data_IF_466039761881
#
_entry.id   IF_466039761881
#
_cell.length_a   1.000
_cell.length_b   1.000
_cell.length_c   1.000
_cell.angle_alpha   90.00
_cell.angle_beta   90.00
_cell.angle_gamma   90.00
#
_symmetry.space_group_name_H-M   'P 1'
#
loop_
_entity.id
_entity.type
_entity.pdbx_description
1 polymer ?
#
# COMPACT_ATOMS: atom_id res chain seq x y z
N UNK A 1 -2.84 60.25 8.88
CA UNK A 1 -3.33 58.82 9.74
C UNK A 1 -3.22 57.71 8.74
N UNK A 2 -2.35 56.92 8.71
CA UNK A 2 -1.88 56.08 7.35
C UNK A 2 -2.68 54.76 8.48
N UNK A 3 -3.65 54.56 8.34
CA UNK A 3 -4.00 52.83 8.78
C UNK A 3 -2.81 51.42 8.30
N UNK A 4 -2.60 51.07 9.47
CA UNK A 4 -1.58 50.07 9.31
C UNK A 4 -2.44 49.15 8.27
N UNK A 5 -1.98 48.89 7.24
CA UNK A 5 -2.45 47.49 6.09
C UNK A 5 -2.12 46.00 7.34
N UNK A 6 -2.97 44.92 7.23
CA UNK A 6 -2.92 43.61 8.17
C UNK A 6 -1.61 43.60 7.23
N UNK A 7 -0.43 42.95 8.29
CA UNK A 7 0.55 41.89 7.62
C UNK A 7 0.00 40.75 7.66
N UNK A 8 0.32 40.72 5.66
CA UNK A 8 0.06 39.22 5.12
C UNK A 8 0.99 38.05 5.77
N UNK A 9 0.18 37.10 6.31
CA UNK A 9 1.08 35.54 7.18
C UNK A 9 1.87 35.51 5.81
N UNK A 10 3.49 35.10 6.24
CA UNK A 10 4.01 34.68 5.03
C UNK A 10 4.17 33.49 4.77
N UNK A 11 4.37 32.85 3.56
CA UNK A 11 4.49 31.77 2.63
C UNK A 11 4.83 30.94 4.04
N UNK A 12 3.66 29.57 4.07
CA UNK A 12 4.04 28.48 5.14
C UNK A 12 5.52 27.88 4.44
N UNK A 13 6.03 27.33 5.36
CA UNK A 13 7.55 26.34 4.89
C UNK A 13 7.36 25.64 3.96
N UNK A 14 8.48 25.85 3.23
CA UNK A 14 7.97 24.91 2.07
C UNK A 14 8.45 23.26 2.61
N UNK A 15 7.36 22.43 2.05
CA UNK A 15 7.68 21.66 2.31
C UNK A 15 8.88 19.95 2.45
N UNK A 16 10.03 19.97 3.39
CA UNK A 16 11.39 19.43 3.07
C UNK A 16 11.83 18.87 1.89
N UNK A 17 12.35 19.07 0.82
CA UNK A 17 12.64 17.94 -0.25
C UNK A 17 13.15 16.84 0.06
N UNK A 18 13.66 16.25 -0.38
CA UNK A 18 14.05 14.47 -0.60
C UNK A 18 15.65 15.05 -0.30
N UNK A 19 16.79 14.41 0.46
CA UNK A 19 18.01 14.85 0.70
C UNK A 19 18.58 14.15 -0.53
N UNK A 20 19.62 15.11 -1.49
CA UNK A 20 20.06 14.58 -2.39
C UNK A 20 21.44 13.14 -2.18
N UNK A 21 21.79 12.79 -0.98
CA UNK A 21 22.26 11.53 -0.75
C UNK A 21 20.99 10.49 0.29
N UNK A 22 19.99 11.01 -0.11
CA UNK A 22 18.95 9.58 -0.08
C UNK A 22 18.96 8.73 -1.23
N UNK A 23 20.04 7.81 -1.50
CA UNK A 23 20.17 7.01 -2.57
C UNK A 23 18.83 7.33 -3.37
N UNK A 24 18.73 7.43 -4.95
CA UNK A 24 17.69 7.49 -5.64
C UNK A 24 17.14 6.11 -5.87
N UNK A 25 16.95 4.83 -4.96
CA UNK A 25 16.86 3.78 -4.79
C UNK A 25 15.44 3.85 -4.40
N UNK A 26 14.29 2.90 -4.64
CA UNK A 26 13.05 2.48 -4.09
C UNK A 26 13.00 2.97 -2.79
N UNK A 27 12.23 3.49 -1.94
CA UNK A 27 12.27 3.66 -0.51
C UNK A 27 12.31 2.07 0.15
N UNK A 28 13.06 1.57 0.46
CA UNK A 28 13.47 -0.14 0.88
C UNK A 28 12.74 0.23 2.49
N UNK A 29 12.68 1.21 3.36
CA UNK A 29 12.23 1.30 4.42
C UNK A 29 10.77 1.56 4.76
N UNK A 30 10.21 2.01 3.25
CA UNK A 30 8.70 2.18 3.66
C UNK A 30 7.62 1.24 3.53
N UNK A 31 8.22 0.10 2.89
CA UNK A 31 7.83 -1.52 2.05
C UNK A 31 8.23 -2.48 3.31
N UNK A 32 9.02 -2.22 4.16
CA UNK A 32 9.51 -3.21 5.16
C UNK A 32 8.07 -3.43 6.05
N UNK A 33 7.89 -4.79 6.00
CA UNK A 33 6.75 -5.80 6.73
C UNK A 33 6.35 -5.12 7.90
N UNK A 34 7.08 -5.18 9.08
CA UNK A 34 6.86 -4.28 10.35
C UNK A 34 6.37 -3.17 10.05
N UNK A 35 7.16 -2.11 9.29
CA UNK A 35 6.54 -0.72 8.76
C UNK A 35 5.38 -0.69 8.48
N UNK A 36 4.73 -1.06 7.66
CA UNK A 36 3.69 -2.07 6.80
C UNK A 36 2.79 -2.17 7.56
N UNK A 37 2.88 -2.96 8.81
CA UNK A 37 2.10 -3.68 9.71
C UNK A 37 1.63 -2.35 11.10
N UNK A 38 2.89 -1.60 11.81
CA UNK A 38 2.57 -0.27 11.89
C UNK A 38 1.85 0.40 11.20
N UNK A 39 1.76 0.95 10.34
CA UNK A 39 1.17 1.81 8.99
C UNK A 39 -0.19 1.35 8.88
N UNK A 40 -0.64 0.00 9.13
CA UNK A 40 -1.64 -0.46 8.82
C UNK A 40 -2.76 -0.56 10.02
N UNK A 41 -2.24 -0.46 11.20
CA UNK A 41 -2.60 -0.39 12.89
C UNK A 41 -2.99 0.73 12.84
N UNK A 42 -1.97 1.71 12.45
CA UNK A 42 -2.14 3.43 13.18
C UNK A 42 -3.06 3.92 12.45
N UNK A 43 -2.99 3.89 10.62
CA UNK A 43 -3.66 4.30 9.77
C UNK A 43 -3.87 3.14 8.36
N UNK A 44 -5.30 2.54 8.84
CA UNK A 44 -5.93 1.19 8.15
C UNK A 44 -6.69 1.64 6.81
N UNK A 45 -6.64 3.35 6.49
CA UNK A 45 -7.49 3.54 5.15
C UNK A 45 -5.73 4.15 4.62
N UNK A 46 -4.82 3.90 4.82
CA UNK A 46 -3.63 4.43 3.96
C UNK A 46 -3.08 3.82 3.06
N UNK A 47 -4.20 2.61 2.57
CA UNK A 47 -3.53 1.75 1.55
C UNK A 47 -4.47 1.44 0.71
N UNK A 48 -6.11 1.87 0.81
CA UNK A 48 -7.13 1.70 0.43
C UNK A 48 -6.66 2.64 -1.36
N UNK A 49 -7.06 1.56 -2.13
CA UNK A 49 -7.04 1.64 -3.91
C UNK A 49 -5.70 1.32 -4.16
N UNK A 50 -4.86 0.60 -3.15
CA UNK A 50 -3.35 0.63 -3.97
C UNK A 50 -3.64 -0.81 -5.13
N UNK A 51 -2.96 -1.22 -5.77
CA UNK A 51 -3.01 -2.31 -6.36
C UNK A 51 -1.46 -2.59 -5.88
N UNK A 52 -2.20 -4.23 -5.48
CA UNK A 52 -1.01 -5.20 -5.13
C UNK A 52 -1.03 -6.55 -6.44
N UNK A 53 -0.35 -7.39 -5.96
CA UNK A 53 0.14 -8.55 -6.44
C UNK A 53 0.14 -9.87 -5.76
N UNK A 54 -0.89 -10.40 -5.99
CA UNK A 54 -1.40 -12.00 -4.97
C UNK A 54 -0.55 -13.32 -6.38
N UNK A 55 -0.24 -14.38 -5.74
CA UNK A 55 0.44 -15.22 -6.23
C UNK A 55 -0.59 -16.35 -5.74
N UNK A 56 -1.50 -17.16 -6.92
CA UNK A 56 -1.94 -18.36 -6.85
C UNK A 56 -1.27 -19.17 -7.68
N UNK A 57 -1.55 -20.46 -6.67
CA UNK A 57 -1.10 -22.13 -7.92
C UNK A 57 -2.24 -22.00 -8.02
N UNK A 58 -1.79 -22.74 -9.52
CA UNK A 58 -2.60 -22.95 -10.81
C UNK A 58 -2.14 -24.26 -11.11
N UNK A 59 -2.66 -25.23 -10.97
CA UNK A 59 -2.63 -26.82 -12.00
C UNK A 59 -2.84 -26.95 -12.95
N UNK A 60 -1.81 -27.01 -13.60
CA UNK A 60 -2.12 -27.05 -15.26
C UNK A 60 -2.76 -29.03 -15.42
N UNK A 61 -3.39 -29.11 -16.32
CA UNK A 61 -4.13 -30.43 -16.28
C UNK A 61 -2.63 -31.29 -16.83
N UNK A 62 -1.36 -31.19 -17.12
CA UNK A 62 -0.27 -31.62 -16.88
C UNK A 62 0.70 -31.87 -15.48
N UNK A 63 -0.26 -31.62 -14.52
CA UNK A 63 -0.19 -32.17 -13.02
C UNK A 63 0.94 -30.54 -12.90
N UNK A 64 1.44 -29.48 -13.67
CA UNK A 64 2.70 -28.85 -13.46
C UNK A 64 1.40 -27.91 -12.51
N UNK A 65 2.19 -27.45 -11.41
CA UNK A 65 1.52 -26.07 -10.90
C UNK A 65 2.51 -25.35 -10.98
N UNK A 66 1.74 -23.89 -11.55
CA UNK A 66 2.05 -22.46 -12.47
C UNK A 66 1.45 -21.54 -11.55
N UNK A 67 2.38 -20.53 -10.90
CA UNK A 67 2.26 -19.37 -10.08
C UNK A 67 2.27 -18.11 -10.93
N UNK A 68 0.62 -18.01 -10.99
CA UNK A 68 -0.01 -16.54 -11.66
C UNK A 68 0.16 -15.80 -10.33
N UNK A 69 0.22 -14.51 -10.99
CA UNK A 69 0.22 -13.05 -10.58
C UNK A 69 -0.84 -12.50 -10.95
N UNK A 70 -1.71 -12.40 -10.04
CA UNK A 70 -2.75 -11.46 -10.32
C UNK A 70 -3.03 -10.07 -9.63
N UNK A 71 -3.50 -9.09 -10.04
CA UNK A 71 -3.55 -7.87 -9.92
C UNK A 71 -4.92 -7.22 -9.24
N UNK A 72 -4.71 -7.17 -7.91
CA UNK A 72 -5.80 -6.76 -6.98
C UNK A 72 -6.05 -5.62 -6.19
N UNK A 73 -6.89 -5.19 -6.12
CA UNK A 73 -7.03 -4.03 -5.67
C UNK A 73 -7.77 -3.51 -4.09
N UNK A 74 -6.81 -3.38 -3.24
CA UNK A 74 -7.17 -3.04 -1.82
C UNK A 74 -8.81 -2.31 -1.42
N UNK A 75 -9.90 -2.92 -0.94
CA UNK A 75 -10.82 -1.74 -0.21
C UNK A 75 -10.83 -1.28 1.35
N UNK A 76 -11.63 -0.75 1.81
CA UNK A 76 -11.56 0.10 2.87
C UNK A 76 -11.45 -1.15 4.03
N UNK A 77 -10.79 -0.96 4.92
CA UNK A 77 -10.80 -1.76 6.16
C UNK A 77 -11.95 -1.86 6.83
N UNK A 78 -12.23 -3.15 6.86
CA UNK A 78 -13.78 -3.32 8.14
C UNK A 78 -13.47 -4.22 9.41
N UNK A 79 -14.22 -4.52 10.05
CA UNK A 79 -13.64 -4.95 11.30
C UNK A 79 -14.69 -6.23 11.88
N UNK A 80 -13.90 -7.72 12.02
CA UNK A 80 -13.92 -8.53 12.69
C UNK A 80 -13.59 -9.28 13.66
N UNK A 81 -14.43 -9.40 14.86
CA UNK A 81 -14.30 -10.46 15.86
C UNK A 81 -13.27 -9.66 16.77
N UNK A 82 -13.28 -8.33 16.91
CA UNK A 82 -12.12 -6.76 17.28
C UNK A 82 -10.50 -7.16 16.35
N UNK A 83 -10.17 -7.75 15.37
CA UNK A 83 -9.27 -7.63 14.23
C UNK A 83 -9.92 -7.02 13.26
N UNK A 84 -9.07 -6.44 12.31
CA UNK A 84 -9.15 -5.43 11.12
C UNK A 84 -8.82 -6.39 10.08
N UNK A 85 -9.75 -6.29 9.15
CA UNK A 85 -9.21 -7.17 7.66
C UNK A 85 -9.67 -6.23 6.07
N UNK A 86 -8.64 -6.41 5.48
CA UNK A 86 -8.73 -5.85 3.79
C UNK A 86 -9.57 -7.02 2.66
N UNK A 87 -10.69 -6.39 2.39
CA UNK A 87 -11.14 -6.75 0.98
C UNK A 87 -9.79 -6.76 0.06
N UNK A 88 -9.53 -7.66 -0.91
CA UNK A 88 -8.90 -7.38 -2.29
C UNK A 88 -9.95 -8.10 -3.47
N UNK A 89 -10.09 -7.37 -4.27
CA UNK A 89 -10.55 -7.41 -5.76
C UNK A 89 -9.68 -7.02 -6.51
N UNK A 90 -9.88 -8.58 -7.21
CA UNK A 90 -8.58 -8.50 -8.64
C UNK A 90 -9.42 -8.29 -10.11
N UNK A 91 -8.81 -7.56 -10.99
CA UNK A 91 -9.11 -7.83 -11.77
C UNK A 91 -9.80 -8.77 -12.89
N UNK A 92 -9.34 -9.92 -12.98
CA UNK A 92 -9.02 -10.84 -13.29
C UNK A 92 -9.59 -11.88 -13.10
N UNK A 93 -10.70 -12.00 -11.65
CA UNK A 93 -11.11 -12.49 -11.38
C UNK A 93 -12.44 -12.11 -10.25
N UNK A 94 -13.44 -12.62 -10.25
CA UNK A 94 -14.93 -12.46 -9.52
C UNK A 94 -14.20 -12.98 -7.89
N UNK A 95 -13.04 -13.29 -7.28
CA UNK A 95 -13.28 -14.03 -6.18
C UNK A 95 -12.26 -12.93 -5.39
N UNK A 96 -12.99 -12.39 -4.26
CA UNK A 96 -12.35 -11.65 -3.39
C UNK A 96 -11.79 -12.42 -1.95
N UNK A 97 -10.10 -11.92 -2.30
CA UNK A 97 -9.66 -12.40 -0.69
C UNK A 97 -9.84 -11.41 0.34
N UNK A 98 -9.75 -11.98 1.67
CA UNK A 98 -9.72 -11.07 2.77
C UNK A 98 -8.35 -11.16 3.33
N UNK A 99 -7.57 -9.99 3.39
CA UNK A 99 -6.83 -10.44 4.09
C UNK A 99 -6.69 -9.36 5.51
N UNK A 100 -5.76 -10.29 6.48
CA UNK A 100 -5.41 -9.45 8.29
C UNK A 100 -4.17 -8.69 7.43
N UNK A 101 -3.70 -7.99 8.38
CA UNK A 101 -2.66 -6.91 8.47
C UNK A 101 -1.51 -7.30 7.77
N UNK A 102 -0.98 -8.72 8.68
CA UNK A 102 0.17 -9.39 8.31
C UNK A 102 0.42 -9.92 6.64
N UNK A 103 -0.77 -10.56 5.79
CA UNK A 103 -0.82 -11.32 4.78
C UNK A 103 -0.99 -9.75 4.00
N UNK A 104 -1.76 -8.59 4.72
CA UNK A 104 -2.07 -7.19 3.62
C UNK A 104 -0.27 -7.08 3.38
N UNK A 105 0.51 -7.24 4.23
CA UNK A 105 1.75 -6.43 4.69
C UNK A 105 2.36 -7.19 3.86
N UNK A 106 2.51 -8.24 3.57
CA UNK A 106 3.01 -9.15 2.72
C UNK A 106 3.03 -9.56 1.30
N UNK A 107 1.92 -9.01 0.52
CA UNK A 107 1.05 -8.91 -0.66
C UNK A 107 1.81 -7.28 -0.65
N UNK A 108 1.67 -6.52 -0.04
CA UNK A 108 2.10 -5.03 -0.36
C UNK A 108 3.86 -5.23 -0.36
N UNK A 109 4.52 -5.76 0.38
CA UNK A 109 6.17 -5.96 0.31
C UNK A 109 6.31 -6.78 -1.13
N UNK A 110 5.56 -7.63 -0.65
CA UNK A 110 5.48 -8.47 -2.68
C UNK A 110 5.71 -7.99 -3.86
N UNK A 111 4.27 -7.26 -3.90
CA UNK A 111 4.32 -6.24 -5.09
C UNK A 111 5.64 -5.33 -5.29
N UNK A 112 5.65 -4.50 -4.62
CA UNK A 112 7.26 -3.58 -4.62
C UNK A 112 8.24 -4.34 -4.70
N UNK A 113 8.53 -5.84 -4.39
CA UNK A 113 9.88 -6.37 -4.85
C UNK A 113 9.72 -6.90 -6.64
N UNK A 114 8.53 -7.39 -6.67
CA UNK A 114 8.40 -7.68 -8.03
C UNK A 114 8.07 -6.44 -8.76
N UNK A 115 8.64 -5.28 -8.40
CA UNK A 115 8.71 -3.74 -9.50
C UNK A 115 7.16 -3.27 -9.73
N UNK A 116 5.92 -3.98 -9.56
CA UNK A 116 4.59 -3.77 -9.70
C UNK A 116 4.38 -2.31 -9.01
N UNK A 117 3.95 -1.47 -9.89
CA UNK A 117 3.32 -0.05 -9.48
C UNK A 117 2.36 0.22 -8.45
N UNK A 118 2.68 1.06 -7.04
CA UNK A 118 1.39 0.59 -6.21
C UNK A 118 1.02 1.81 -6.17
N UNK A 119 -0.26 1.97 -6.94
CA UNK A 119 -0.89 3.41 -6.37
C UNK A 119 -2.48 3.41 -6.61
#
# INVERSE_FOLDING_TARGET
>A
MLRSLPARKPPGRPRKKTKCLARDGPRKSQYSIDALIKRLVDKPASVINWSILQVWATTVEDGEETELNFVGKIKPPFTRGGKRYWKVEYDDREEVDTLGVEGLAMAINYSFRMGHNIV
#
